data_IF_947409041975
#
_entry.id   IF_947409041975
#
_cell.length_a   1.000
_cell.length_b   1.000
_cell.length_c   1.000
_cell.angle_alpha   90.00
_cell.angle_beta   90.00
_cell.angle_gamma   90.00
#
_symmetry.space_group_name_H-M   'P 1'
#
loop_
_entity.id
_entity.type
_entity.pdbx_description
1 polymer ?
#
# COMPACT_ATOMS: atom_id res chain seq x y z
N UNK A 1 21.54 3.71 13.68
CA UNK A 1 22.30 3.55 12.39
C UNK A 1 21.33 4.41 11.22
N UNK A 2 21.99 4.38 10.21
CA UNK A 2 21.05 5.67 9.41
C UNK A 2 20.07 5.06 9.11
N UNK A 3 18.78 5.45 8.71
CA UNK A 3 17.87 4.65 8.19
C UNK A 3 17.88 3.48 6.88
N UNK A 4 17.67 2.54 6.88
CA UNK A 4 17.57 1.67 5.82
C UNK A 4 17.17 2.01 4.61
N UNK A 5 17.60 2.34 3.13
CA UNK A 5 17.26 2.66 2.25
C UNK A 5 17.07 4.30 1.82
N UNK A 6 17.51 5.09 3.02
CA UNK A 6 17.99 6.18 2.51
C UNK A 6 19.23 6.83 2.39
N UNK A 7 19.62 8.11 1.40
CA UNK A 7 20.77 8.14 0.20
C UNK A 7 21.14 9.68 1.37
N UNK A 8 22.35 9.73 1.67
CA UNK A 8 22.42 11.46 2.07
C UNK A 8 23.47 11.85 1.24
N UNK A 9 22.58 12.95 0.23
CA UNK A 9 22.41 13.53 -1.02
C UNK A 9 23.49 15.01 -0.57
N UNK A 10 23.93 15.40 -1.48
CA UNK A 10 24.70 17.00 -1.66
C UNK A 10 23.52 17.35 -2.32
N UNK A 11 22.69 18.48 -1.33
CA UNK A 11 21.90 19.27 -2.19
C UNK A 11 22.11 20.56 -2.83
N UNK A 12 23.22 21.41 -2.22
CA UNK A 12 23.71 22.31 -2.54
C UNK A 12 25.43 22.61 -2.00
N UNK A 13 26.13 24.20 -1.97
CA UNK A 13 27.41 23.97 -1.26
C UNK A 13 26.84 23.98 0.24
N UNK A 14 25.77 24.01 0.94
CA UNK A 14 25.52 24.23 2.21
C UNK A 14 24.87 22.94 2.55
N UNK A 15 23.93 22.38 1.80
CA UNK A 15 23.20 22.02 2.44
C UNK A 15 22.92 20.60 2.30
N UNK A 16 22.86 18.96 3.02
CA UNK A 16 22.45 17.76 2.86
C UNK A 16 21.25 17.43 2.92
N UNK A 17 20.69 16.46 1.62
CA UNK A 17 19.45 16.01 1.93
C UNK A 17 19.14 14.92 2.29
N UNK A 18 18.91 14.32 3.22
CA UNK A 18 18.27 12.91 3.03
C UNK A 18 17.01 11.92 2.39
N UNK A 19 17.47 11.11 1.51
CA UNK A 19 16.41 10.73 1.01
C UNK A 19 16.58 11.88 -0.97
N UNK A 20 15.98 11.10 -1.91
CA UNK A 20 15.71 12.12 -3.30
C UNK A 20 14.29 12.80 -2.84
N UNK A 21 13.31 11.74 -2.84
CA UNK A 21 12.14 13.03 -2.82
C UNK A 21 11.90 13.85 -2.58
N UNK A 22 11.20 14.63 -2.82
CA UNK A 22 10.86 16.21 -2.43
C UNK A 22 9.66 16.20 -1.55
N UNK A 23 9.91 16.92 -0.44
CA UNK A 23 10.91 17.50 0.58
C UNK A 23 12.09 16.89 0.69
N UNK A 24 12.18 15.68 0.87
CA UNK A 24 13.16 14.64 1.14
C UNK A 24 12.89 14.15 2.35
N UNK A 25 13.45 13.51 3.45
CA UNK A 25 13.11 13.20 4.76
C UNK A 25 13.65 14.30 5.41
N UNK A 26 14.67 14.81 5.65
CA UNK A 26 15.17 16.26 6.08
C UNK A 26 16.01 16.66 5.30
N UNK A 27 16.17 18.20 4.84
CA UNK A 27 17.60 18.94 4.61
C UNK A 27 18.36 19.77 5.75
N UNK A 28 19.34 19.38 5.53
CA UNK A 28 20.61 19.61 6.95
C UNK A 28 21.43 20.43 7.33
N UNK A 29 21.72 21.36 7.68
CA UNK A 29 23.22 22.36 7.13
C UNK A 29 24.56 21.35 6.62
N UNK A 30 25.43 21.40 5.80
CA UNK A 30 26.41 20.91 5.64
C UNK A 30 27.74 20.77 6.53
N UNK A 31 27.56 20.54 7.54
CA UNK A 31 28.40 21.44 8.80
C UNK A 31 29.48 20.35 8.91
N UNK A 32 31.06 20.66 9.34
CA UNK A 32 31.67 19.49 10.20
C UNK A 32 30.72 18.27 11.10
N UNK A 33 30.30 19.12 11.74
CA UNK A 33 29.25 18.35 12.55
C UNK A 33 28.57 17.02 11.96
N UNK A 34 27.94 17.33 10.90
CA UNK A 34 26.61 16.47 10.59
C UNK A 34 27.05 15.60 9.64
N UNK A 35 28.67 16.08 8.85
CA UNK A 35 29.46 15.34 8.21
C UNK A 35 30.16 14.12 8.99
N UNK A 36 30.75 14.56 10.26
CA UNK A 36 31.37 13.86 10.92
C UNK A 36 30.57 12.44 11.74
N UNK A 37 29.24 12.84 12.04
CA UNK A 37 28.24 12.40 12.68
C UNK A 37 28.11 10.58 11.93
N UNK A 38 27.60 11.71 10.60
CA UNK A 38 26.74 10.36 9.30
C UNK A 38 28.23 9.50 9.17
N UNK A 39 29.72 10.25 9.07
CA UNK A 39 30.48 9.00 8.87
C UNK A 39 31.03 8.35 9.80
N UNK A 40 30.49 8.82 11.51
CA UNK A 40 30.66 7.59 12.65
C UNK A 40 29.69 6.66 12.75
N UNK A 41 28.01 6.93 12.24
CA UNK A 41 27.36 5.72 12.21
C UNK A 41 27.43 4.61 11.34
N UNK A 42 28.40 3.87 11.76
CA UNK A 42 28.88 2.56 11.32
C UNK A 42 27.39 1.56 11.45
N UNK A 43 26.50 1.69 12.57
CA UNK A 43 25.48 0.49 12.97
C UNK A 43 26.46 -0.42 14.40
N UNK A 44 27.17 -0.23 14.33
CA UNK A 44 28.01 -0.78 15.90
C UNK A 44 28.35 0.27 16.86
N UNK A 45 28.51 1.43 16.50
CA UNK A 45 28.40 2.25 18.06
C UNK A 45 26.77 2.75 18.38
N UNK A 46 26.85 2.77 19.71
CA UNK A 46 25.89 3.48 20.17
C UNK A 46 26.17 5.24 20.21
N UNK A 47 25.06 6.02 20.26
CA UNK A 47 25.02 7.53 20.31
C UNK A 47 25.88 7.95 20.81
N UNK A 48 26.23 7.51 21.84
CA UNK A 48 27.99 7.99 23.06
C UNK A 48 29.26 7.78 22.24
N UNK A 49 28.88 6.64 21.56
CA UNK A 49 29.91 5.82 20.87
C UNK A 49 30.12 6.95 19.26
N UNK A 50 29.06 7.45 19.07
CA UNK A 50 29.00 8.07 17.65
C UNK A 50 29.71 9.41 18.15
N UNK A 51 28.86 10.20 18.97
CA UNK A 51 29.33 11.27 19.52
C UNK A 51 31.10 11.44 19.91
N UNK A 52 31.01 10.42 20.67
CA UNK A 52 33.09 10.45 20.87
C UNK A 52 33.93 10.50 19.51
N UNK A 53 33.56 9.80 18.67
CA UNK A 53 34.31 9.85 17.10
C UNK A 53 34.14 10.62 16.36
N UNK A 54 32.93 11.59 16.81
CA UNK A 54 32.55 12.85 15.88
C UNK A 54 33.98 14.16 16.70
N UNK A 55 33.66 13.93 17.88
CA UNK A 55 35.00 14.78 18.61
C UNK A 55 36.44 14.46 18.38
N UNK A 56 36.59 13.23 18.27
CA UNK A 56 38.09 13.02 18.10
C UNK A 56 38.16 13.22 16.54
N UNK A 57 37.34 13.43 15.83
CA UNK A 57 37.55 14.22 14.70
C UNK A 57 37.85 16.04 14.78
N UNK A 58 37.64 16.31 15.60
CA UNK A 58 37.66 17.43 16.00
C UNK A 58 36.75 18.66 15.86
N UNK A 59 35.25 18.06 16.14
CA UNK A 59 34.03 18.69 16.17
C UNK A 59 33.49 18.56 17.71
N UNK A 60 33.21 20.15 18.41
CA UNK A 60 33.16 20.41 19.66
C UNK A 60 31.66 19.41 19.87
N UNK A 61 31.88 19.00 21.50
CA UNK A 61 30.92 17.95 22.12
C UNK A 61 29.56 18.46 21.94
N UNK A 62 29.24 20.13 21.93
CA UNK A 62 27.82 20.70 21.93
C UNK A 62 27.73 20.58 20.52
N UNK A 63 28.65 20.13 19.43
CA UNK A 63 27.91 20.62 18.13
C UNK A 63 27.78 19.04 17.51
N UNK A 64 28.31 17.90 17.77
CA UNK A 64 28.38 17.05 17.99
C UNK A 64 26.73 16.10 18.31
N UNK A 65 26.48 16.06 18.96
CA UNK A 65 24.79 16.62 20.03
C UNK A 65 23.81 16.95 19.43
N UNK A 66 23.84 18.39 18.88
CA UNK A 66 23.10 18.96 18.01
C UNK A 66 22.61 18.16 16.60
N UNK A 67 24.05 17.63 16.11
CA UNK A 67 23.96 17.09 14.90
C UNK A 67 23.20 15.67 14.93
N UNK A 68 23.26 14.97 15.97
CA UNK A 68 22.85 13.57 16.09
C UNK A 68 21.30 13.75 16.84
N UNK A 69 20.91 14.81 17.89
CA UNK A 69 19.54 15.46 17.59
C UNK A 69 18.89 15.31 16.68
N UNK A 70 19.13 16.62 15.38
CA UNK A 70 18.30 16.96 14.72
C UNK A 70 18.60 15.78 13.49
N UNK A 71 19.22 14.58 13.56
CA UNK A 71 19.26 13.47 12.87
C UNK A 71 18.04 12.20 13.32
N UNK A 72 18.22 12.55 14.64
CA UNK A 72 16.87 11.51 15.39
C UNK A 72 15.71 12.49 15.43
N UNK A 73 15.77 13.59 15.16
CA UNK A 73 14.26 14.54 14.98
C UNK A 73 13.57 14.30 13.77
N UNK A 74 14.53 14.08 12.65
CA UNK A 74 14.40 13.59 11.52
C UNK A 74 13.74 12.49 11.08
N UNK A 75 13.60 11.39 11.95
CA UNK A 75 14.03 9.86 12.13
C UNK A 75 15.07 9.85 10.73
N UNK A 76 15.90 9.91 10.45
CA UNK A 76 17.26 10.00 9.53
C UNK A 76 17.71 8.52 10.47
N UNK A 77 18.04 8.98 11.70
CA UNK A 77 18.55 7.81 12.58
C UNK A 77 17.82 6.72 13.17
N UNK A 78 17.67 5.70 13.21
CA UNK A 78 17.09 4.61 13.66
C UNK A 78 17.63 3.74 14.69
N UNK A 79 16.91 3.42 15.68
CA UNK A 79 17.71 1.98 16.60
C UNK A 79 18.17 0.82 15.58
N UNK A 80 19.31 0.54 15.99
CA UNK A 80 19.64 -0.92 15.38
C UNK A 80 19.17 -2.74 16.06
N UNK A 81 18.76 -1.86 17.44
CA UNK A 81 17.85 -3.34 17.95
C UNK A 81 17.10 -3.78 17.07
N UNK A 82 16.34 -3.47 16.42
CA UNK A 82 15.51 -3.70 15.53
C UNK A 82 15.51 -4.94 14.63
N UNK A 83 15.80 -6.13 15.12
CA UNK A 83 16.36 -7.01 14.23
C UNK A 83 15.87 -7.31 12.83
N UNK A 84 16.33 -7.72 11.68
CA UNK A 84 15.62 -7.80 10.69
C UNK A 84 15.08 -9.72 10.70
N UNK A 85 13.66 -9.64 10.27
CA UNK A 85 13.21 -10.65 10.27
C UNK A 85 13.82 -11.86 9.07
N UNK A 86 14.30 -12.67 9.06
CA UNK A 86 14.95 -13.86 8.31
C UNK A 86 14.48 -14.35 7.18
N UNK A 87 13.11 -14.23 6.95
CA UNK A 87 12.53 -14.22 5.86
C UNK A 87 12.78 -12.75 4.71
N UNK A 88 12.67 -12.02 5.41
CA UNK A 88 13.09 -10.33 4.73
C UNK A 88 14.72 -10.66 4.12
N UNK A 89 14.28 -10.69 2.69
CA UNK A 89 15.86 -9.45 2.40
C UNK A 89 15.96 -8.15 2.85
N UNK A 90 17.16 -7.67 2.10
CA UNK A 90 17.67 -6.47 2.21
C UNK A 90 16.64 -5.62 1.51
N UNK A 91 16.22 -5.51 0.41
CA UNK A 91 15.69 -4.75 0.37
C UNK A 91 14.18 -4.81 0.61
N UNK A 92 13.56 -5.86 0.58
CA UNK A 92 12.04 -5.68 1.82
C UNK A 92 11.88 -5.12 3.28
N UNK A 93 13.04 -5.19 3.76
CA UNK A 93 13.49 -4.86 4.72
C UNK A 93 13.50 -2.99 5.04
N UNK A 94 14.66 -2.79 3.90
CA UNK A 94 14.91 -1.09 3.33
C UNK A 94 12.88 -0.93 3.56
N UNK A 95 12.44 -1.13 2.31
CA UNK A 95 11.38 -0.99 1.79
C UNK A 95 10.25 -0.59 3.31
N UNK A 96 10.50 -1.76 4.29
CA UNK A 96 10.11 -1.67 5.62
C UNK A 96 9.89 -0.44 6.34
N UNK A 97 11.20 -0.33 6.73
CA UNK A 97 12.46 1.14 7.02
C UNK A 97 11.36 2.92 6.22
N UNK A 98 11.15 2.81 5.22
CA UNK A 98 10.53 4.05 3.78
C UNK A 98 9.01 3.71 4.50
N UNK A 99 8.82 2.84 4.53
CA UNK A 99 6.80 2.21 4.73
C UNK A 99 6.34 3.11 6.49
N UNK A 100 7.20 3.07 7.02
CA UNK A 100 7.30 3.10 8.46
C UNK A 100 7.36 4.60 8.62
N UNK A 101 7.98 5.75 8.10
CA UNK A 101 7.98 6.71 8.31
C UNK A 101 9.12 7.31 9.42
N UNK A 102 9.08 8.17 9.85
CA UNK A 102 9.80 9.25 10.73
C UNK A 102 9.48 8.62 12.14
N UNK A 103 8.47 7.81 12.34
CA UNK A 103 7.81 7.72 13.96
C UNK A 103 7.86 6.31 13.89
N UNK A 104 7.69 5.66 13.33
CA UNK A 104 7.49 3.89 13.38
C UNK A 104 8.34 3.17 13.20
N UNK A 105 9.06 1.91 13.46
CA UNK A 105 9.61 1.02 13.38
C UNK A 105 9.37 0.38 12.15
N UNK A 106 10.30 -0.40 11.09
CA UNK A 106 10.02 -1.40 10.28
C UNK A 106 9.64 -2.77 10.54
N UNK A 107 10.04 -2.81 12.14
CA UNK A 107 9.25 -4.50 12.92
C UNK A 107 7.81 -4.10 13.18
N UNK A 108 7.38 -2.48 13.44
CA UNK A 108 5.77 -2.21 13.33
C UNK A 108 5.08 -2.62 12.41
N UNK A 109 5.57 -1.87 11.34
CA UNK A 109 4.88 -2.30 9.76
C UNK A 109 5.14 -3.54 9.56
N UNK A 110 5.98 -4.67 9.53
CA UNK A 110 6.01 -5.70 9.05
C UNK A 110 5.31 -6.88 10.08
N UNK A 111 4.72 -5.96 11.41
CA UNK A 111 4.29 -7.04 12.44
C UNK A 111 2.31 -6.90 11.96
N UNK A 112 2.21 -5.64 11.56
CA UNK A 112 0.93 -5.75 10.95
C UNK A 112 0.39 -6.20 10.03
N UNK A 113 1.71 -6.06 8.70
CA UNK A 113 1.24 -6.89 7.80
C UNK A 113 0.77 -7.78 7.84
N UNK A 114 1.85 -8.68 8.53
CA UNK A 114 1.77 -10.42 8.52
C UNK A 114 0.30 -10.82 9.72
N UNK A 115 -0.50 -9.74 10.22
CA UNK A 115 -2.33 -10.16 10.59
C UNK A 115 -2.67 -9.66 9.60
N UNK A 116 -2.94 -8.97 8.06
CA UNK A 116 -3.37 -9.31 6.63
C UNK A 116 -3.03 -10.65 6.12
N UNK A 117 -4.11 -11.23 6.66
CA UNK A 117 -4.23 -12.59 5.43
C UNK A 117 -4.89 -12.32 4.49
N UNK A 118 -4.39 -12.52 3.04
CA UNK A 118 -5.39 -12.34 1.75
C UNK A 118 -5.81 -13.54 0.82
N UNK A 119 -6.84 -13.14 0.90
CA UNK A 119 -7.78 -14.58 0.10
C UNK A 119 -7.77 -14.36 -1.21
N UNK A 120 -7.14 -14.80 -2.42
CA UNK A 120 -7.97 -14.50 -3.99
C UNK A 120 -8.58 -15.35 -3.76
N UNK A 121 -9.66 -14.76 -4.55
CA UNK A 121 -10.94 -15.40 -5.03
C UNK A 121 -11.34 -14.51 -6.11
N UNK A 122 -11.06 -16.00 -7.12
CA UNK A 122 -11.31 -16.07 -8.51
C UNK A 122 -10.08 -16.64 -9.15
N UNK A 123 -10.06 -16.38 -10.70
CA UNK A 123 -9.25 -17.69 -11.13
C UNK A 123 -8.83 -16.76 -12.74
N UNK A 124 -7.48 -17.14 -13.04
CA UNK A 124 -7.09 -16.68 -14.18
C UNK A 124 -5.45 -15.79 -14.09
N UNK A 125 -5.32 -15.38 -15.52
CA UNK A 125 -4.47 -14.20 -15.14
C UNK A 125 -3.87 -13.08 -14.06
N UNK A 126 -5.40 -12.05 -14.20
CA UNK A 126 -5.36 -11.54 -13.25
C UNK A 126 -4.97 -12.18 -11.37
N UNK A 127 -5.81 -13.52 -11.50
CA UNK A 127 -5.49 -13.84 -9.86
C UNK A 127 -4.10 -14.52 -9.41
N UNK A 128 -3.76 -14.77 -10.85
CA UNK A 128 -2.10 -15.81 -10.67
C UNK A 128 -1.17 -14.55 -9.93
N UNK A 129 -1.48 -13.35 -11.06
CA UNK A 129 -0.49 -12.43 -11.16
C UNK A 129 -0.87 -11.97 -9.66
N UNK A 130 -2.05 -11.41 -9.16
CA UNK A 130 -2.35 -11.01 -8.02
C UNK A 130 -1.34 -11.84 -6.95
N UNK A 131 -1.67 -13.31 -6.62
CA UNK A 131 -1.87 -14.23 -5.46
C UNK A 131 0.05 -13.79 -6.21
N UNK A 132 0.72 -14.04 -6.83
CA UNK A 132 2.53 -13.87 -6.55
C UNK A 132 2.68 -12.49 -5.84
N UNK A 133 2.53 -11.41 -6.70
CA UNK A 133 2.46 -10.08 -6.14
C UNK A 133 2.37 -10.02 -4.71
N UNK A 134 1.55 -10.45 -4.05
CA UNK A 134 1.01 -10.66 -2.16
C UNK A 134 2.39 -11.11 -1.89
N UNK A 135 2.77 -12.60 -2.45
CA UNK A 135 3.66 -13.07 -1.71
C UNK A 135 5.09 -12.68 -1.83
N UNK A 136 5.31 -12.07 -3.60
CA UNK A 136 6.73 -11.24 -3.16
C UNK A 136 6.53 -9.78 -2.19
N UNK A 137 5.12 -9.31 -2.12
CA UNK A 137 5.47 -8.00 -0.74
C UNK A 137 4.90 -8.70 0.46
N UNK A 138 5.34 -10.17 0.52
CA UNK A 138 5.38 -10.91 2.01
C UNK A 138 4.60 -10.71 2.55
N UNK A 139 3.31 -10.81 1.95
CA UNK A 139 2.19 -10.95 2.85
C UNK A 139 1.34 -12.79 2.75
N UNK A 140 0.93 -12.31 4.28
CA UNK A 140 0.55 -13.74 4.25
C UNK A 140 -0.82 -14.10 3.16
N UNK A 141 -0.97 -15.36 2.22
CA UNK A 141 -1.75 -15.67 1.97
C UNK A 141 -2.67 -16.95 2.21
N UNK A 142 -3.93 -16.96 1.90
CA UNK A 142 -4.96 -18.20 2.89
C UNK A 142 -5.09 -18.57 1.43
N UNK A 143 -5.27 -19.65 1.43
CA UNK A 143 -6.40 -20.92 0.14
C UNK A 143 -7.84 -20.77 1.32
N UNK A 144 -8.03 -20.83 2.32
CA UNK A 144 -8.98 -20.52 2.80
C UNK A 144 -9.72 -19.38 2.99
N UNK A 145 -10.96 -18.45 2.43
CA UNK A 145 -11.79 -17.99 2.85
C UNK A 145 -12.23 -17.42 4.61
N UNK A 146 -12.20 -18.36 4.83
CA UNK A 146 -12.60 -18.67 6.46
C UNK A 146 -11.70 -17.98 7.29
N UNK A 147 -10.12 -18.18 6.49
CA UNK A 147 -9.04 -17.62 7.27
C UNK A 147 -8.61 -16.63 7.27
N UNK A 148 -9.19 -15.65 6.14
CA UNK A 148 -8.76 -14.27 5.44
C UNK A 148 -8.76 -13.25 6.27
N UNK A 149 -8.07 -12.00 6.53
CA UNK A 149 -8.88 -10.59 6.89
C UNK A 149 -9.07 -9.97 5.76
N UNK A 150 -8.75 -10.53 4.59
CA UNK A 150 -9.07 -9.56 3.33
C UNK A 150 -9.47 -10.50 2.09
N UNK A 151 -10.32 -9.81 1.43
CA UNK A 151 -10.48 -10.69 0.55
C UNK A 151 -10.24 -10.01 -0.89
N UNK A 152 -9.45 -10.35 -1.97
CA UNK A 152 -9.67 -9.72 -3.64
C UNK A 152 -10.46 -11.04 -4.14
N UNK A 153 -11.16 -10.20 -4.36
CA UNK A 153 -12.55 -10.36 -5.76
C UNK A 153 -11.46 -10.24 -7.34
N UNK A 154 -11.20 -11.60 -8.35
CA UNK A 154 -10.81 -11.01 -9.50
C UNK A 154 -10.72 -11.95 -10.41
N UNK A 155 -11.10 -10.86 -11.85
CA UNK A 155 -11.51 -12.01 -12.60
C UNK A 155 -10.51 -11.51 -14.13
N UNK A 156 -10.14 -11.99 -14.85
CA UNK A 156 -9.91 -11.79 -16.47
C UNK A 156 -10.85 -11.15 -17.35
N UNK A 157 -12.26 -10.32 -16.41
CA UNK A 157 -12.87 -9.72 -16.88
C UNK A 157 -13.98 -8.58 -15.84
N UNK A 158 -15.20 -8.42 -16.10
CA UNK A 158 -15.97 -8.01 -14.62
C UNK A 158 -15.72 -9.17 -13.48
N UNK A 159 -15.25 -8.21 -12.07
CA UNK A 159 -15.46 -8.78 -10.73
C UNK A 159 -16.57 -9.96 -10.62
N UNK A 160 -16.30 -10.93 -10.11
CA UNK A 160 -18.05 -11.60 -9.79
C UNK A 160 -18.57 -10.47 -8.71
N UNK A 161 -19.98 -10.31 -9.00
CA UNK A 161 -20.74 -10.02 -8.20
C UNK A 161 -21.19 -10.77 -6.63
N UNK A 162 -21.65 -12.41 -7.17
CA UNK A 162 -21.77 -13.01 -5.93
C UNK A 162 -20.45 -13.39 -4.97
N UNK A 163 -19.17 -13.53 -5.39
CA UNK A 163 -17.77 -13.33 -4.91
C UNK A 163 -18.29 -11.58 -3.86
N UNK A 164 -18.35 -10.87 -4.48
CA UNK A 164 -18.02 -9.20 -3.75
C UNK A 164 -19.45 -9.29 -2.50
N UNK A 165 -20.68 -9.94 -3.33
CA UNK A 165 -21.82 -10.12 -2.21
C UNK A 165 -21.57 -11.17 -1.02
N UNK A 166 -20.67 -12.05 -0.84
CA UNK A 166 -20.56 -13.30 -0.20
C UNK A 166 -19.28 -12.54 0.66
N UNK A 167 -17.97 -11.64 0.42
CA UNK A 167 -17.24 -11.23 1.34
C UNK A 167 -17.80 -10.12 2.02
N UNK A 168 -19.11 -9.24 1.30
CA UNK A 168 -19.87 -8.31 1.86
C UNK A 168 -20.94 -8.69 3.26
N UNK A 169 -21.55 -9.92 2.84
CA UNK A 169 -22.31 -10.23 3.48
C UNK A 169 -21.57 -11.40 5.12
N UNK A 170 -20.15 -12.16 4.78
CA UNK A 170 -19.08 -12.20 5.92
C UNK A 170 -18.71 -11.00 6.59
N UNK A 171 -18.89 -9.61 5.92
CA UNK A 171 -17.92 -8.51 6.61
C UNK A 171 -16.71 -8.51 6.35
N UNK A 172 -16.00 -8.84 5.46
CA UNK A 172 -14.64 -8.88 5.02
C UNK A 172 -14.39 -7.38 4.32
N UNK A 173 -13.46 -6.93 4.86
CA UNK A 173 -12.69 -6.04 3.62
C UNK A 173 -12.25 -7.09 2.08
N UNK A 174 -12.44 -5.83 1.23
CA UNK A 174 -12.37 -6.81 -0.07
C UNK A 174 -12.22 -5.62 -1.13
N UNK A 175 -11.73 -6.02 -2.18
CA UNK A 175 -10.83 -5.68 -3.05
C UNK A 175 -11.54 -5.91 -4.39
N UNK A 176 -11.85 -5.25 -5.15
CA UNK A 176 -12.18 -6.11 -6.54
C UNK A 176 -11.14 -5.67 -7.85
N UNK A 177 -10.48 -6.52 -8.20
CA UNK A 177 -9.43 -6.39 -9.46
C UNK A 177 -10.34 -6.92 -10.64
N UNK A 178 -10.88 -6.15 -12.14
CA UNK A 178 -10.85 -7.00 -13.11
C UNK A 178 -10.60 -6.25 -14.22
N UNK A 179 -10.68 -6.55 -15.53
CA UNK A 179 -10.40 -6.24 -16.80
C UNK A 179 -11.60 -5.79 -17.47
N UNK A 180 -11.52 -5.03 -18.00
CA UNK A 180 -12.64 -4.57 -19.40
C UNK A 180 -12.23 -3.97 -20.61
N UNK A 181 -11.67 -5.25 -21.60
CA UNK A 181 -11.47 -4.94 -22.77
C UNK A 181 -10.06 -4.58 -22.75
N UNK A 182 -9.58 -3.14 -23.02
CA UNK A 182 -8.11 -2.75 -22.56
C UNK A 182 -7.93 -1.41 -21.39
N UNK A 183 -9.18 -2.19 -20.47
CA UNK A 183 -8.95 -1.13 -19.36
C UNK A 183 -8.81 -1.90 -18.06
N UNK A 184 -7.55 -2.14 -17.95
CA UNK A 184 -7.73 -2.33 -16.33
C UNK A 184 -8.34 -1.38 -14.97
N UNK A 185 -9.33 -2.34 -14.44
CA UNK A 185 -10.43 -2.22 -13.02
C UNK A 185 -9.56 -2.16 -11.50
N UNK A 186 -9.52 -1.71 -10.51
CA UNK A 186 -8.77 -1.68 -9.55
C UNK A 186 -9.83 -0.75 -8.40
N UNK A 187 -10.57 -1.86 -7.63
CA UNK A 187 -11.82 -1.01 -6.66
C UNK A 187 -13.11 -1.46 -7.46
N UNK A 188 -14.09 -1.16 -6.27
CA UNK A 188 -13.56 -0.46 -4.81
C UNK A 188 -13.03 -1.44 -4.34
N UNK A 189 -12.24 -0.59 -2.98
CA UNK A 189 -12.20 -1.47 -2.00
C UNK A 189 -12.86 -0.88 -1.42
N UNK A 190 -13.60 -2.18 -0.35
CA UNK A 190 -15.01 -2.11 0.33
C UNK A 190 -14.81 -2.29 1.64
N UNK A 191 -15.23 -1.45 2.63
CA UNK A 191 -14.84 -1.71 3.86
C UNK A 191 -16.41 -1.73 4.21
N UNK A 192 -16.99 -2.85 4.37
CA UNK A 192 -18.48 -3.49 4.75
C UNK A 192 -18.96 -2.05 5.83
N UNK A 193 -20.04 -1.54 5.52
CA UNK A 193 -21.09 -0.67 6.17
C UNK A 193 -19.89 0.80 6.33
N UNK A 194 -19.04 1.07 5.40
CA UNK A 194 -18.46 2.14 5.59
C UNK A 194 -18.21 2.74 4.81
N UNK A 195 -17.68 2.58 3.15
CA UNK A 195 -17.43 2.46 1.73
C UNK A 195 -18.40 2.23 0.90
N UNK A 196 -18.45 3.07 -0.70
CA UNK A 196 -19.07 2.50 -1.48
C UNK A 196 -18.87 0.77 -1.78
N UNK A 197 -19.92 -0.17 -2.10
CA UNK A 197 -20.09 -1.21 -2.62
C UNK A 197 -19.98 -1.23 -4.37
N UNK A 198 -19.51 -2.49 -4.42
CA UNK A 198 -19.44 -3.21 -5.91
C UNK A 198 -21.07 -2.61 -6.56
N UNK A 199 -22.08 -3.36 -5.82
CA UNK A 199 -23.18 -2.70 -6.07
C UNK A 199 -23.84 -1.58 -6.27
N UNK A 200 -23.10 -0.52 -5.32
CA UNK A 200 -23.18 0.95 -5.39
C UNK A 200 -22.34 1.20 -6.71
N UNK A 201 -21.42 1.45 -7.17
CA UNK A 201 -20.98 0.91 -8.29
C UNK A 201 -21.67 0.83 -9.77
N UNK A 202 -22.54 -0.28 -10.04
CA UNK A 202 -23.57 -0.82 -10.51
C UNK A 202 -24.49 -0.07 -10.64
N UNK A 203 -24.97 0.69 -9.51
CA UNK A 203 -26.44 1.14 -9.19
C UNK A 203 -26.13 2.66 -10.07
N UNK A 204 -24.96 3.27 -9.93
CA UNK A 204 -24.55 4.69 -10.58
C UNK A 204 -24.13 3.99 -11.62
N UNK A 205 -23.66 3.47 -12.59
CA UNK A 205 -23.50 2.91 -13.66
C UNK A 205 -25.17 2.73 -14.60
N UNK A 206 -25.83 1.73 -13.95
CA UNK A 206 -27.23 1.67 -14.18
C UNK A 206 -28.27 3.25 -14.73
N UNK A 207 -28.23 4.27 -13.41
CA UNK A 207 -28.32 5.75 -13.91
C UNK A 207 -28.03 6.21 -15.45
N UNK A 208 -26.53 5.76 -15.56
CA UNK A 208 -25.55 6.25 -16.80
C UNK A 208 -26.26 4.85 -18.07
N UNK A 209 -26.15 4.31 -17.93
CA UNK A 209 -26.90 2.59 -19.13
C UNK A 209 -27.60 1.67 -18.14
N UNK A 210 -28.90 1.93 -18.61
CA UNK A 210 -30.34 0.76 -18.24
C UNK A 210 -29.97 -0.31 -18.24
N UNK A 211 -28.83 -0.47 -19.31
CA UNK A 211 -28.54 -2.25 -19.77
C UNK A 211 -27.41 -2.70 -18.94
N UNK A 212 -26.79 -1.67 -18.10
CA UNK A 212 -25.51 -1.86 -17.82
C UNK A 212 -25.17 -3.50 -16.87
N UNK A 213 -26.49 -4.16 -16.24
CA UNK A 213 -26.26 -5.11 -15.71
C UNK A 213 -26.69 -6.39 -16.67
N UNK A 214 -27.29 -5.38 -17.78
CA UNK A 214 -27.75 -7.22 -18.34
C UNK A 214 -26.30 -7.40 -19.29
N UNK A 215 -25.83 -5.99 -19.69
CA UNK A 215 -24.48 -6.66 -20.19
C UNK A 215 -23.65 -7.33 -19.23
N UNK A 216 -23.05 -6.68 -18.24
CA UNK A 216 -22.37 -7.67 -17.11
C UNK A 216 -22.84 -8.80 -16.98
N UNK A 217 -24.16 -9.28 -16.90
CA UNK A 217 -24.42 -10.75 -16.58
C UNK A 217 -24.06 -11.33 -17.96
N UNK A 218 -24.06 -10.74 -19.55
CA UNK A 218 -23.62 -11.78 -20.31
C UNK A 218 -22.57 -11.74 -20.40
N UNK A 219 -21.43 -11.18 -19.71
CA UNK A 219 -20.13 -11.37 -19.76
C UNK A 219 -19.68 -12.69 -19.08
N UNK A 220 -20.49 -12.74 -17.48
CA UNK A 220 -20.56 -13.71 -17.19
C UNK A 220 -20.67 -15.00 -17.67
N UNK A 221 -22.04 -14.94 -18.22
CA UNK A 221 -22.49 -16.26 -18.99
C UNK A 221 -21.65 -16.64 -20.31
N UNK A 222 -21.03 -15.95 -20.77
CA UNK A 222 -19.87 -16.51 -21.63
C UNK A 222 -18.18 -15.94 -21.36
N UNK A 223 -17.95 -16.67 -20.26
CA UNK A 223 -16.77 -16.53 -19.75
C UNK A 223 -15.47 -16.48 -20.88
N UNK A 224 -15.46 -17.25 -21.86
CA UNK A 224 -14.65 -17.87 -23.10
C UNK A 224 -14.51 -16.70 -23.93
N UNK A 225 -15.32 -15.79 -24.16
CA UNK A 225 -15.01 -14.47 -24.61
C UNK A 225 -14.59 -13.78 -24.32
N UNK A 226 -14.67 -12.86 -22.91
CA UNK A 226 -13.76 -12.48 -22.18
C UNK A 226 -12.16 -12.82 -21.48
N UNK A 227 -11.08 -12.76 -22.55
CA UNK A 227 -9.79 -13.03 -22.24
C UNK A 227 -9.31 -11.91 -21.40
N UNK A 228 -8.47 -11.40 -20.69
CA UNK A 228 -7.41 -10.40 -20.13
C UNK A 228 -6.96 -9.74 -21.51
N UNK A 229 -7.13 -8.66 -21.39
CA UNK A 229 -6.08 -7.29 -22.16
C UNK A 229 -4.61 -8.12 -22.47
N UNK A 230 -4.01 -7.15 -22.91
CA UNK A 230 -2.38 -6.98 -23.38
C UNK A 230 -1.53 -7.14 -21.86
N UNK A 231 -0.72 -8.66 -21.54
CA UNK A 231 -0.23 -8.73 -20.97
C UNK A 231 0.95 -7.99 -19.90
N UNK A 232 1.28 -6.40 -20.57
CA UNK A 232 1.43 -5.35 -19.87
C UNK A 232 0.19 -4.97 -18.93
N UNK A 233 -0.79 -4.60 -19.18
CA UNK A 233 -1.86 -3.98 -18.83
C UNK A 233 -2.03 -5.07 -17.73
N UNK A 234 -2.51 -5.91 -18.29
CA UNK A 234 -2.85 -6.98 -16.84
C UNK A 234 -1.70 -7.27 -16.15
N UNK A 235 -0.31 -7.10 -16.05
CA UNK A 235 0.60 -6.37 -15.03
C UNK A 235 0.57 -5.21 -14.06
N UNK A 236 -0.03 -4.00 -15.03
CA UNK A 236 0.02 -3.01 -14.34
C UNK A 236 -1.45 -3.08 -12.92
N UNK A 237 -2.51 -3.54 -13.87
CA UNK A 237 -3.77 -3.66 -12.83
C UNK A 237 -3.74 -4.59 -11.63
N UNK A 238 -2.75 -5.67 -11.65
CA UNK A 238 -2.08 -6.62 -10.58
C UNK A 238 -1.15 -6.12 -9.50
N UNK A 239 -0.12 -5.04 -10.12
CA UNK A 239 0.73 -4.69 -9.19
C UNK A 239 -0.13 -3.49 -8.49
N UNK A 240 -0.92 -2.78 -9.65
CA UNK A 240 -1.55 -1.83 -8.47
C UNK A 240 -2.85 -1.93 -7.78
N UNK A 241 -3.65 -3.45 -7.50
CA UNK A 241 -3.86 -4.23 -6.95
C UNK A 241 -3.35 -4.63 -5.69
N UNK A 242 -2.06 -4.93 -5.85
CA UNK A 242 -0.90 -5.10 -5.06
C UNK A 242 -0.80 -3.81 -4.27
N UNK A 243 -0.21 -2.71 -4.75
CA UNK A 243 -0.65 -1.44 -4.00
C UNK A 243 -1.00 -1.33 -3.39
N UNK A 244 -2.86 -1.56 -3.18
CA UNK A 244 -3.73 -1.12 -2.88
C UNK A 244 -3.84 -2.04 -1.59
N UNK A 245 -3.92 -3.62 -1.63
CA UNK A 245 -3.69 -4.68 -0.46
C UNK A 245 -2.68 -3.94 0.48
N UNK A 246 -1.39 -4.05 0.39
CA UNK A 246 0.12 -3.55 0.73
C UNK A 246 -0.50 -2.13 1.66
N UNK A 247 -1.15 -1.24 0.81
CA UNK A 247 -1.37 -0.05 1.40
C UNK A 247 -2.67 -0.47 3.03
N UNK A 248 -3.80 -1.56 2.69
CA UNK A 248 -4.25 -1.48 3.67
C UNK A 248 -3.74 -2.59 4.83
N UNK A 249 -2.96 -3.63 4.48
CA UNK A 249 -2.27 -4.44 5.30
C UNK A 249 -1.09 -3.14 6.66
N UNK A 250 -0.89 -2.07 5.88
CA UNK A 250 -0.18 -1.23 6.48
C UNK A 250 -0.51 -0.51 7.37
N UNK A 251 -2.27 -0.51 7.65
CA UNK A 251 -2.72 0.07 8.52
C UNK A 251 -3.27 1.72 7.75
N UNK A 252 -3.23 1.92 6.25
CA UNK A 252 -3.71 3.02 5.54
C UNK A 252 -4.83 2.86 4.95
N UNK A 253 -5.39 4.07 4.32
CA UNK A 253 -6.77 3.40 3.52
C UNK A 253 -5.94 3.50 2.08
N UNK A 254 -6.35 2.17 1.43
CA UNK A 254 -6.28 2.38 -0.05
C UNK A 254 -7.03 3.45 -0.81
N UNK A 255 -6.44 3.95 -1.97
CA UNK A 255 -6.99 4.76 -2.73
C UNK A 255 -8.40 4.40 -3.70
N UNK A 256 -8.14 2.94 -3.64
CA UNK A 256 -9.91 2.70 -4.01
C UNK A 256 -10.61 2.72 -3.09
N UNK A 257 -10.82 2.98 -1.99
CA UNK A 257 -11.47 3.27 -0.98
C UNK A 257 -12.80 4.48 -1.21
N UNK A 258 -14.06 4.34 -1.59
CA UNK A 258 -15.03 4.90 -2.48
C UNK A 258 -14.50 5.19 -4.31
N UNK A 259 -13.55 4.34 -4.77
CA UNK A 259 -13.31 4.62 -6.21
C UNK A 259 -13.41 3.57 -6.58
N UNK A 260 -13.01 3.60 -8.48
CA UNK A 260 -12.51 2.60 -8.48
C UNK A 260 -11.15 2.94 -10.04
N UNK A 261 -10.24 2.50 -10.10
CA UNK A 261 -9.44 3.07 -10.66
C UNK A 261 -9.19 2.59 -11.85
N UNK A 262 -9.60 3.17 -12.81
CA UNK A 262 -8.88 2.64 -14.50
C UNK A 262 -8.08 2.93 -14.75
N UNK A 263 -7.35 1.95 -15.97
CA UNK A 263 -6.11 2.04 -16.44
C UNK A 263 -6.27 1.76 -17.40
N UNK A 264 -5.94 2.61 -18.21
CA UNK A 264 -6.48 2.13 -19.74
C UNK A 264 -4.91 1.86 -20.64
N UNK A 265 -5.40 1.35 -21.61
CA UNK A 265 -3.83 0.86 -22.66
C UNK A 265 -3.48 1.64 -23.30
N UNK A 266 -2.19 2.21 -23.39
CA UNK A 266 -2.02 3.09 -24.28
C UNK A 266 -1.64 4.65 -24.19
N UNK A 267 -2.23 5.48 -24.74
CA UNK A 267 -1.70 6.77 -24.27
C UNK A 267 -3.08 7.59 -23.24
N UNK A 268 -4.09 6.91 -22.49
CA UNK A 268 -4.81 7.03 -21.69
C UNK A 268 -4.10 7.27 -20.44
N UNK A 269 -4.85 8.26 -19.65
CA UNK A 269 -4.19 8.66 -18.61
C UNK A 269 -4.58 7.38 -17.18
N UNK A 270 -4.05 6.78 -16.31
CA UNK A 270 -5.18 6.25 -15.29
C UNK A 270 -6.05 7.47 -15.02
N UNK A 271 -7.26 7.08 -14.49
CA UNK A 271 -8.23 7.86 -14.01
C UNK A 271 -8.85 6.81 -12.60
N UNK A 272 -9.03 7.73 -11.72
CA UNK A 272 -9.71 7.67 -10.72
C UNK A 272 -11.07 8.06 -10.50
N UNK A 273 -12.32 7.39 -10.63
CA UNK A 273 -13.54 7.71 -10.63
C UNK A 273 -14.23 7.72 -9.05
N UNK A 274 -14.97 8.37 -8.51
CA UNK A 274 -15.44 7.94 -7.49
C UNK A 274 -17.18 7.97 -7.08
N UNK A 275 -17.09 7.01 -6.23
CA UNK A 275 -18.26 6.54 -6.02
C UNK A 275 -18.69 6.99 -4.41
N UNK A 276 -20.19 6.83 -3.96
CA UNK A 276 -20.83 7.13 -2.51
C UNK A 276 -21.75 6.03 -2.60
N UNK A 277 -21.48 5.41 -1.13
CA UNK A 277 -22.60 4.70 -1.19
C UNK A 277 -24.05 5.48 -1.59
N UNK A 278 -24.45 4.05 -2.22
CA UNK A 278 -26.10 4.36 -2.82
C UNK A 278 -26.77 4.41 -2.64
N UNK A 279 -28.20 5.37 -2.51
CA UNK A 279 -29.32 5.60 -1.11
C UNK A 279 -30.02 4.06 -1.44
N UNK A 280 -30.16 3.75 -2.57
CA UNK A 280 -30.75 2.02 -2.67
C UNK A 280 -30.26 0.73 -2.64
N UNK A 281 -28.42 1.08 -2.30
CA UNK A 281 -27.79 -0.11 -2.22
C UNK A 281 -28.01 -0.90 -1.10
N UNK A 282 -28.62 -0.48 0.46
CA UNK A 282 -28.76 -0.78 1.09
C UNK A 282 -27.57 -1.00 2.59
N UNK A 283 -26.04 -0.85 1.52
CA UNK A 283 -25.09 -1.45 2.09
C UNK A 283 -24.17 -1.19 3.39
N UNK A 284 -25.31 0.85 3.82
CA UNK A 284 -24.69 1.71 4.43
C UNK A 284 -25.49 1.16 5.66
N UNK A 285 -26.38 0.09 5.84
CA UNK A 285 -27.68 0.29 6.76
C UNK A 285 -26.79 -0.39 8.19
N UNK A 286 -25.98 -1.01 8.13
CA UNK A 286 -25.35 -1.58 9.31
C UNK A 286 -24.42 -0.19 10.37
N UNK A 287 -24.38 0.74 9.57
CA UNK A 287 -23.46 2.07 10.42
C UNK A 287 -24.57 2.90 11.32
N UNK A 288 -25.72 3.01 10.47
CA UNK A 288 -26.96 3.21 11.12
C UNK A 288 -27.41 2.90 12.76
N UNK A 289 -27.62 1.71 12.75
CA UNK A 289 -27.75 0.99 13.91
C UNK A 289 -27.12 1.00 14.69
N UNK A 290 -25.96 1.19 14.76
CA UNK A 290 -24.55 1.68 15.75
C UNK A 290 -25.04 2.82 16.41
N UNK A 291 -24.88 3.88 15.30
CA UNK A 291 -25.60 5.39 16.35
C UNK A 291 -26.89 5.54 16.29
N UNK A 292 -27.87 4.89 16.62
CA UNK A 292 -28.95 4.33 17.18
C UNK A 292 -29.49 3.83 18.48
N UNK A 293 -28.13 3.21 18.46
CA UNK A 293 -27.50 2.40 19.86
C UNK A 293 -26.50 3.30 20.91
N UNK A 294 -26.32 4.11 20.46
CA UNK A 294 -25.39 5.03 21.73
C UNK A 294 -25.78 6.57 21.60
#
# INVERSE_FOLDING_TARGET
MLRPGLHVLRRDVRTLQLGLEWPGVAALLDSPAVRAVLDAVDGFRDITGVILAAEARGVPPGAAHQAVDALLDSGALVDQAVVKPAELDHAAWSAMWLLAGPRATASAVHRVRQETRVYVDGSGQVADLVSRLVADEHLPLTHSSDDATVVVVTADHEPSRESADEAMRRGFPFLCVGMRELVGLVGPFVVPGRTACLRCVDLFRSQLDPCWLTLVDSIHANPAAARCGPPSLVTLTAGYATQEIAIWASGALPVSCDHVVEIPHGLGQVQTVGYQPHPECGCGWQSEQETMTA
#
